data_IF_332715368794
#
_entry.id   IF_332715368794
#
_cell.length_a   1.000
_cell.length_b   1.000
_cell.length_c   1.000
_cell.angle_alpha   90.00
_cell.angle_beta   90.00
_cell.angle_gamma   90.00
#
_symmetry.space_group_name_H-M   'P 1'
#
loop_
_entity.id
_entity.type
_entity.pdbx_description
1 polymer ?
#
# COMPACT_ATOMS: atom_id res chain seq x y z
N UNK A 1 9.23 14.47 -31.30
CA UNK A 1 9.98 14.19 -30.32
C UNK A 1 11.10 13.35 -30.30
N UNK A 2 12.23 13.71 -29.47
CA UNK A 2 13.24 12.44 -29.05
C UNK A 2 12.42 11.18 -28.41
N UNK A 3 12.96 10.33 -29.19
CA UNK A 3 12.47 8.67 -28.15
C UNK A 3 12.79 8.62 -26.69
N UNK A 4 13.66 8.90 -25.88
CA UNK A 4 13.97 9.16 -24.53
C UNK A 4 12.96 10.15 -23.76
N UNK A 5 12.49 11.28 -24.53
CA UNK A 5 11.89 12.14 -23.69
C UNK A 5 10.14 11.70 -23.58
N UNK A 6 10.01 11.23 -24.64
CA UNK A 6 8.77 10.73 -25.04
C UNK A 6 8.52 9.43 -24.08
N UNK A 7 9.43 8.53 -23.70
CA UNK A 7 9.04 7.40 -22.33
C UNK A 7 9.23 8.12 -21.01
N UNK A 8 9.62 9.17 -21.27
CA UNK A 8 9.96 10.13 -19.54
C UNK A 8 8.30 10.62 -19.35
N UNK A 9 7.36 11.31 -20.54
CA UNK A 9 6.52 11.62 -20.63
C UNK A 9 5.55 10.58 -20.30
N UNK A 10 5.35 9.32 -21.07
CA UNK A 10 4.81 8.02 -20.63
C UNK A 10 4.72 7.69 -19.29
N UNK A 11 6.27 7.79 -19.03
CA UNK A 11 6.10 7.01 -17.44
C UNK A 11 5.90 8.29 -16.69
N UNK A 12 5.47 9.77 -17.04
CA UNK A 12 4.98 10.97 -16.29
C UNK A 12 3.42 11.13 -15.68
N UNK A 13 2.57 10.36 -17.64
CA UNK A 13 1.12 10.30 -17.69
C UNK A 13 0.94 9.29 -16.58
N UNK A 14 1.46 8.08 -17.16
CA UNK A 14 1.43 6.82 -16.15
C UNK A 14 1.40 7.41 -14.40
N UNK A 15 2.38 7.70 -14.51
CA UNK A 15 2.72 8.43 -13.00
C UNK A 15 1.53 9.03 -12.48
N UNK A 16 0.61 9.72 -13.12
CA UNK A 16 -0.41 10.54 -12.60
C UNK A 16 -1.55 10.63 -12.74
N UNK A 17 -1.49 9.11 -13.23
CA UNK A 17 -2.93 8.49 -13.42
C UNK A 17 -3.99 7.60 -12.41
N UNK A 18 -4.84 8.08 -12.44
CA UNK A 18 -5.95 7.52 -10.95
C UNK A 18 -6.11 6.10 -11.68
N UNK A 19 -5.53 5.49 -12.82
CA UNK A 19 -6.23 4.54 -12.81
C UNK A 19 -5.65 3.93 -14.65
N UNK A 20 -5.76 2.68 -15.26
CA UNK A 20 -5.38 2.72 -16.50
C UNK A 20 -5.38 3.64 -17.46
N UNK A 21 -4.03 3.80 -18.42
CA UNK A 21 -4.59 4.72 -19.18
C UNK A 21 -4.46 3.95 -20.90
N UNK A 22 -5.21 4.00 -22.07
CA UNK A 22 -5.63 3.19 -23.17
C UNK A 22 -4.59 3.85 -23.79
N UNK A 23 -3.65 3.16 -25.26
CA UNK A 23 -2.81 3.04 -25.55
C UNK A 23 -3.27 4.06 -26.85
N UNK A 24 -4.11 4.29 -27.01
CA UNK A 24 -4.87 5.61 -28.06
C UNK A 24 -4.76 6.85 -27.56
N UNK A 25 -4.94 7.02 -25.90
CA UNK A 25 -4.89 8.40 -25.46
C UNK A 25 -3.37 8.93 -24.93
N UNK A 26 -2.39 7.92 -24.95
CA UNK A 26 -1.52 7.93 -25.07
C UNK A 26 -0.34 8.43 -26.64
N UNK A 27 -1.46 7.95 -27.18
CA UNK A 27 -0.99 8.01 -28.82
C UNK A 27 -1.62 9.62 -29.26
N UNK A 28 -2.67 10.10 -28.87
CA UNK A 28 -3.27 11.87 -28.94
C UNK A 28 -2.40 12.07 -28.05
N UNK A 29 -1.79 11.91 -26.85
CA UNK A 29 -1.48 12.73 -26.26
C UNK A 29 -0.07 13.85 -26.36
N UNK A 30 0.77 12.56 -27.21
CA UNK A 30 2.13 12.38 -27.73
C UNK A 30 2.48 12.29 -29.31
N UNK A 31 1.13 12.58 -29.57
CA UNK A 31 1.60 13.13 -31.23
C UNK A 31 2.02 11.89 -32.07
N UNK A 32 1.86 10.55 -31.70
CA UNK A 32 2.46 9.43 -32.09
C UNK A 32 1.52 7.75 -32.44
N UNK A 33 1.78 7.14 -33.35
CA UNK A 33 0.96 5.77 -33.72
C UNK A 33 0.86 4.88 -32.26
N UNK A 34 -0.56 4.50 -32.64
CA UNK A 34 -0.73 3.53 -31.64
C UNK A 34 0.51 2.47 -31.58
N UNK A 35 1.28 1.69 -32.87
CA UNK A 35 2.53 0.86 -32.04
C UNK A 35 3.74 1.90 -32.03
N UNK A 36 3.59 2.13 -32.05
CA UNK A 36 5.04 3.32 -31.05
C UNK A 36 4.91 3.55 -29.49
N UNK A 37 3.38 3.54 -29.30
CA UNK A 37 3.52 3.20 -27.98
C UNK A 37 3.71 2.00 -27.71
N UNK A 38 3.38 0.86 -28.15
CA UNK A 38 3.14 -0.76 -28.27
C UNK A 38 4.91 -0.64 -27.94
N UNK A 39 5.27 -0.02 -29.10
CA UNK A 39 7.33 -0.62 -28.52
C UNK A 39 7.49 0.33 -27.58
N UNK A 40 7.43 1.64 -27.37
CA UNK A 40 8.02 1.89 -25.94
C UNK A 40 7.83 1.41 -24.69
N UNK A 41 6.53 0.77 -24.69
CA UNK A 41 5.93 -0.05 -23.57
C UNK A 41 6.65 -1.22 -23.30
N UNK A 42 7.08 -1.82 -24.85
CA UNK A 42 8.06 -2.88 -24.20
C UNK A 42 9.25 -2.50 -23.98
N UNK A 43 10.27 -1.49 -24.55
CA UNK A 43 11.35 -1.36 -23.98
C UNK A 43 11.65 -0.76 -22.61
N UNK A 44 10.31 -0.07 -22.16
CA UNK A 44 10.42 0.50 -20.63
C UNK A 44 10.06 -0.71 -20.03
N UNK A 45 9.40 -1.83 -19.98
CA UNK A 45 9.62 -3.23 -19.49
C UNK A 45 10.50 -3.95 -19.55
N UNK A 46 11.28 -3.80 -20.89
CA UNK A 46 12.76 -4.62 -20.99
C UNK A 46 13.96 -3.65 -19.85
N UNK A 47 13.50 -2.62 -19.24
CA UNK A 47 14.31 -1.34 -19.02
C UNK A 47 13.68 -1.93 -17.16
N UNK A 48 12.86 -2.73 -16.99
CA UNK A 48 12.52 -2.92 -15.23
C UNK A 48 11.56 -2.22 -14.82
N UNK A 49 10.37 -1.79 -16.16
CA UNK A 49 9.83 -0.77 -15.53
C UNK A 49 8.58 -1.85 -15.18
N UNK A 50 7.60 -1.69 -13.93
CA UNK A 50 6.58 -2.67 -13.41
C UNK A 50 5.40 -2.16 -14.64
N UNK A 51 5.14 -2.04 -15.94
CA UNK A 51 4.07 -1.68 -16.37
C UNK A 51 3.40 -2.81 -17.06
N UNK A 52 1.87 -2.60 -16.51
CA UNK A 52 1.08 -3.51 -17.05
C UNK A 52 0.46 -3.63 -17.75
N UNK A 53 -0.34 -4.46 -18.96
CA UNK A 53 -1.03 -4.32 -20.05
C UNK A 53 -2.26 -4.84 -19.54
N UNK A 54 -3.48 -4.17 -19.17
CA UNK A 54 -4.88 -4.83 -19.11
C UNK A 54 -5.62 -4.93 -20.10
N UNK A 55 -6.46 -5.00 -20.28
CA UNK A 55 -7.86 -4.60 -21.20
C UNK A 55 -8.07 -3.39 -21.25
N UNK A 56 -8.36 -2.67 -19.88
CA UNK A 56 -8.74 -1.17 -19.59
C UNK A 56 -7.25 -0.20 -20.25
N UNK A 57 -6.31 -0.91 -20.22
CA UNK A 57 -5.13 -0.02 -20.43
C UNK A 57 -3.68 -0.09 -20.58
N UNK A 58 -3.06 1.16 -20.09
CA UNK A 58 -1.61 0.70 -19.60
C UNK A 58 -1.73 1.40 -18.14
N UNK A 59 -0.90 0.68 -17.13
CA UNK A 59 -0.71 0.87 -15.91
C UNK A 59 0.72 0.26 -15.45
N UNK A 60 1.19 1.66 -14.28
CA UNK A 60 2.16 0.80 -13.21
C UNK A 60 2.43 0.32 -12.27
N UNK A 61 2.26 -1.14 -12.42
CA UNK A 61 2.11 -2.10 -11.52
C UNK A 61 3.22 -1.48 -9.99
N UNK A 62 3.37 -1.50 -9.40
CA UNK A 62 4.19 -1.06 -8.23
C UNK A 62 4.16 0.66 -7.96
N UNK A 63 2.84 0.89 -8.06
CA UNK A 63 2.15 2.31 -7.56
C UNK A 63 1.79 2.36 -6.42
N UNK A 64 1.90 0.78 -5.84
CA UNK A 64 1.91 1.03 -4.06
C UNK A 64 2.84 1.81 -3.48
N UNK A 65 2.22 3.48 -3.29
CA UNK A 65 2.52 4.27 -2.19
C UNK A 65 2.49 3.42 -0.71
N UNK A 66 3.87 3.45 -0.30
CA UNK A 66 4.04 2.81 1.12
C UNK A 66 3.91 3.86 1.63
N UNK A 67 3.29 3.93 2.76
CA UNK A 67 3.48 4.47 4.33
C UNK A 67 2.85 4.20 5.73
N UNK A 68 4.03 4.17 6.36
CA UNK A 68 4.04 3.81 8.01
C UNK A 68 3.37 4.52 8.76
N UNK A 69 2.51 3.35 9.49
CA UNK A 69 1.08 4.20 10.78
C UNK A 69 1.93 3.79 11.72
N UNK A 70 2.30 4.37 12.76
CA UNK A 70 2.15 4.10 14.05
C UNK A 70 1.06 4.12 14.66
N UNK A 71 0.86 2.90 15.31
CA UNK A 71 -1.35 2.43 15.84
C UNK A 71 -0.48 1.81 17.05
N UNK A 72 -1.82 1.87 17.97
CA UNK A 72 -1.70 0.99 19.26
C UNK A 72 -3.13 0.43 18.97
N UNK A 73 -3.15 -0.66 19.39
CA UNK A 73 -4.76 -2.05 19.69
C UNK A 73 -5.54 -0.89 20.55
N UNK A 74 -6.86 -0.93 20.67
CA UNK A 74 -7.84 -0.14 21.57
C UNK A 74 -7.67 -1.48 22.65
N UNK A 75 -7.68 -2.73 22.11
CA UNK A 75 -7.73 -4.05 23.48
C UNK A 75 -6.80 -5.01 22.35
N UNK A 76 -6.41 -5.83 23.67
CA UNK A 76 -5.47 -6.84 23.27
C UNK A 76 -6.16 -8.11 22.79
N UNK A 77 -7.20 -7.59 21.90
CA UNK A 77 -7.60 -8.86 21.48
C UNK A 77 -8.28 -9.10 19.68
N UNK A 78 -8.68 -10.22 19.21
CA UNK A 78 -8.78 -9.90 17.42
C UNK A 78 -10.22 -9.37 17.33
N UNK A 79 -10.57 -8.59 17.84
CA UNK A 79 -11.37 -7.30 17.33
C UNK A 79 -11.64 -6.28 17.28
N UNK A 80 -10.41 -5.84 17.76
CA UNK A 80 -10.07 -4.76 17.82
C UNK A 80 -8.57 -4.54 16.54
N UNK A 81 -7.54 -5.79 16.78
CA UNK A 81 -6.88 -5.92 15.55
C UNK A 81 -7.74 -5.76 14.04
N UNK A 82 -8.76 -6.64 14.62
CA UNK A 82 -10.19 -6.15 12.98
C UNK A 82 -10.45 -5.11 12.46
N UNK A 83 -11.16 -4.17 13.09
CA UNK A 83 -11.69 -2.99 13.36
C UNK A 83 -10.36 -2.14 12.35
N UNK A 84 -9.01 -2.34 13.22
CA UNK A 84 -8.13 -1.54 12.43
C UNK A 84 -7.59 -1.97 11.03
N UNK A 85 -7.40 -3.38 11.11
CA UNK A 85 -7.27 -4.26 9.52
C UNK A 85 -8.43 -4.25 8.52
N UNK A 86 -9.47 -4.23 9.08
CA UNK A 86 -10.85 -3.32 8.05
C UNK A 86 -10.61 -2.02 7.78
N UNK A 87 -10.07 -1.26 8.57
CA UNK A 87 -10.44 0.46 8.46
C UNK A 87 -8.88 0.57 6.95
N UNK A 88 -8.10 -0.24 7.33
CA UNK A 88 -6.67 -0.23 5.89
C UNK A 88 -7.59 -0.63 4.97
N UNK A 89 -8.29 -1.71 5.14
CA UNK A 89 -8.85 -2.15 3.11
C UNK A 89 -9.82 -1.91 3.01
N UNK A 90 -10.87 -1.27 3.68
CA UNK A 90 -11.90 -1.01 3.57
C UNK A 90 -11.62 0.22 2.75
N UNK A 91 -10.93 1.33 2.77
CA UNK A 91 -10.28 2.42 2.31
C UNK A 91 -9.37 2.14 0.79
N UNK A 92 -9.15 0.48 0.84
CA UNK A 92 -8.78 0.73 -0.67
C UNK A 92 -6.63 0.36 -0.63
N UNK A 93 -6.66 0.21 1.11
CA UNK A 93 -5.11 -0.11 1.53
C UNK A 93 -4.71 -1.49 1.10
N UNK A 94 -3.60 -1.89 1.04
CA UNK A 94 -3.38 -3.34 1.70
C UNK A 94 -2.39 -3.32 2.47
N UNK A 95 -2.33 -4.13 3.55
CA UNK A 95 -1.39 -3.95 4.81
C UNK A 95 -0.13 -5.53 3.97
N UNK A 96 1.14 -4.26 3.93
CA UNK A 96 2.43 -5.01 3.68
C UNK A 96 2.94 -6.10 4.84
N UNK A 97 3.34 -4.86 5.99
CA UNK A 97 3.52 -5.92 7.13
C UNK A 97 2.95 -4.72 8.15
N UNK A 98 3.33 -5.83 9.22
CA UNK A 98 3.57 -5.24 10.88
C UNK A 98 4.94 -5.55 11.96
N UNK A 99 5.50 -4.15 11.97
CA UNK A 99 6.42 -4.10 12.64
C UNK A 99 6.50 -3.96 14.23
N UNK A 100 6.68 -4.50 15.25
CA UNK A 100 6.69 -4.28 16.40
C UNK A 100 8.31 -4.30 17.39
N UNK A 101 8.59 -3.20 17.91
CA UNK A 101 9.91 -3.00 18.83
C UNK A 101 9.83 -3.44 20.46
N UNK A 102 9.67 -4.89 20.87
CA UNK A 102 10.04 -4.85 22.04
C UNK A 102 11.28 -4.71 22.84
N UNK A 103 10.70 -4.10 24.10
CA UNK A 103 11.94 -3.88 25.00
C UNK A 103 12.98 -4.40 24.83
N UNK A 104 12.95 -6.12 24.86
CA UNK A 104 13.85 -6.82 25.21
C UNK A 104 14.82 -7.53 23.21
N UNK A 105 14.03 -7.23 22.64
CA UNK A 105 14.50 -7.76 21.04
C UNK A 105 14.78 -6.63 20.36
N UNK A 106 15.49 -7.32 19.25
CA UNK A 106 15.17 -6.16 17.93
C UNK A 106 13.72 -5.83 17.20
N UNK A 107 13.90 -5.01 16.31
CA UNK A 107 12.62 -5.07 15.74
C UNK A 107 12.22 -6.25 15.21
N UNK A 108 10.90 -6.90 14.92
CA UNK A 108 10.28 -7.97 14.68
C UNK A 108 9.40 -7.52 13.43
N UNK A 109 9.21 -7.98 12.42
CA UNK A 109 8.72 -7.92 11.03
C UNK A 109 7.80 -9.13 10.95
N UNK A 110 6.67 -8.78 10.78
CA UNK A 110 6.02 -9.42 9.85
C UNK A 110 5.31 -9.60 8.82
N UNK A 111 5.28 -10.31 7.57
CA UNK A 111 4.80 -9.86 6.42
C UNK A 111 3.06 -10.85 6.19
N UNK A 112 2.48 -9.22 5.78
CA UNK A 112 0.79 -10.18 6.06
C UNK A 112 0.61 -10.05 4.88
N UNK A 113 0.22 -9.21 3.98
CA UNK A 113 -0.06 -9.21 2.48
C UNK A 113 -1.52 -8.98 2.16
N UNK A 114 -1.97 -8.69 3.22
CA UNK A 114 -3.57 -8.08 3.34
C UNK A 114 -4.18 -7.25 2.51
N UNK A 115 -5.27 -7.73 1.61
CA UNK A 115 -6.11 -6.65 0.62
C UNK A 115 -7.93 -6.85 0.73
N UNK A 116 -7.78 -7.45 1.63
CA UNK A 116 -9.32 -7.36 1.64
C UNK A 116 -10.07 -8.26 3.08
N UNK A 117 -11.04 -7.43 3.49
CA UNK A 117 -11.82 -8.28 4.79
C UNK A 117 -11.83 -9.81 4.54
N UNK A 118 -11.47 -10.42 3.55
CA UNK A 118 -11.63 -12.28 3.65
C UNK A 118 -10.58 -12.15 4.39
N UNK A 119 -9.19 -11.98 3.30
CA UNK A 119 -7.99 -12.23 4.21
C UNK A 119 -7.42 -11.74 5.72
N UNK A 120 -7.87 -10.48 6.10
CA UNK A 120 -8.26 -10.17 7.66
C UNK A 120 -8.76 -10.84 8.24
N UNK A 121 -10.09 -11.97 8.26
CA UNK A 121 -10.67 -12.83 8.60
C UNK A 121 -10.04 -13.40 8.97
N UNK A 122 -8.99 -14.66 7.65
CA UNK A 122 -8.86 -15.76 7.63
C UNK A 122 -7.40 -15.66 8.60
N UNK A 123 -6.93 -14.49 8.38
CA UNK A 123 -5.77 -14.05 9.57
C UNK A 123 -5.73 -14.29 10.60
N UNK A 124 -6.79 -13.62 11.57
CA UNK A 124 -7.37 -13.83 12.70
C UNK A 124 -7.98 -14.60 13.08
N UNK A 125 -8.84 -15.73 12.63
CA UNK A 125 -9.48 -16.80 12.50
C UNK A 125 -7.85 -17.43 13.12
N UNK A 126 -7.14 -17.66 12.68
CA UNK A 126 -5.97 -18.86 12.97
C UNK A 126 -5.00 -18.46 14.26
N UNK A 127 -5.86 -17.19 14.98
CA UNK A 127 -5.18 -16.74 16.23
C UNK A 127 -6.67 -17.74 17.19
N UNK A 128 -7.26 -17.35 16.41
CA UNK A 128 -8.63 -17.76 17.40
C UNK A 128 -8.42 -19.46 17.49
N UNK A 129 -8.38 -20.14 16.72
CA UNK A 129 -8.23 -21.68 16.29
C UNK A 129 -6.79 -22.03 16.84
N UNK A 130 -6.09 -21.11 16.97
CA UNK A 130 -4.22 -22.06 17.77
C UNK A 130 -4.28 -21.35 19.13
N UNK A 131 -5.39 -20.58 19.32
CA UNK A 131 -5.55 -19.88 21.55
C UNK A 131 -3.89 -19.08 21.51
N UNK A 132 -3.77 -18.29 19.95
CA UNK A 132 -2.06 -17.66 20.07
C UNK A 132 -2.06 -16.47 20.01
N UNK A 133 -1.44 -15.60 20.99
CA UNK A 133 -1.79 -13.85 21.62
C UNK A 133 -1.12 -13.46 20.37
N UNK A 134 -1.91 -12.56 20.27
CA UNK A 134 -1.30 -11.14 19.16
C UNK A 134 -0.18 -11.37 19.28
N UNK A 135 0.29 -11.11 18.06
CA UNK A 135 2.18 -10.23 18.31
C UNK A 135 2.47 -9.22 19.17
N UNK A 136 1.44 -8.11 18.96
CA UNK A 136 1.41 -6.90 19.23
C UNK A 136 1.62 -7.22 21.08
N UNK A 137 1.44 -8.44 21.63
CA UNK A 137 1.51 -8.31 23.12
C UNK A 137 2.83 -8.19 23.58
N UNK A 138 3.89 -8.50 22.71
CA UNK A 138 5.17 -8.24 22.79
C UNK A 138 5.95 -6.80 23.47
N UNK A 139 5.34 -6.04 22.25
CA UNK A 139 4.99 -4.60 22.61
C UNK A 139 4.01 -3.48 22.85
N UNK A 140 3.34 -4.19 24.19
CA UNK A 140 2.41 -3.65 24.42
C UNK A 140 1.33 -2.60 23.78
N UNK A 141 0.84 -3.33 22.57
CA UNK A 141 0.11 -3.13 21.35
C UNK A 141 0.52 -1.70 20.62
N UNK A 142 1.68 -1.57 21.08
CA UNK A 142 2.66 -0.31 19.70
C UNK A 142 2.85 -1.09 18.50
N UNK A 143 2.53 -0.94 17.36
CA UNK A 143 3.03 -1.70 16.36
C UNK A 143 3.17 -0.41 15.38
N UNK A 144 3.94 -0.86 14.28
CA UNK A 144 4.04 -0.04 13.21
C UNK A 144 3.10 -0.83 11.90
N UNK A 145 1.93 -0.34 11.24
CA UNK A 145 2.14 -0.52 10.08
C UNK A 145 1.79 -0.19 8.23
N UNK A 146 3.16 -1.30 7.81
CA UNK A 146 3.26 -0.60 6.60
C UNK A 146 1.67 -1.41 5.04
N UNK A 147 1.61 0.00 4.71
CA UNK A 147 0.39 0.31 4.23
C UNK A 147 0.56 0.47 2.77
N UNK A 148 0.16 -0.42 1.61
CA UNK A 148 0.78 -0.09 0.61
C UNK A 148 -1.05 0.72 0.11
N UNK A 149 -0.98 1.78 -1.08
CA UNK A 149 -2.39 1.84 -1.79
C UNK A 149 -1.92 2.51 -3.33
N UNK A 150 -2.64 2.29 -3.94
CA UNK A 150 -2.48 2.61 -5.24
C UNK A 150 -2.43 4.84 -5.50
N UNK A 151 -2.74 5.15 -4.71
CA UNK A 151 -2.99 6.68 -4.44
C UNK A 151 -2.73 7.55 -3.16
N UNK A 152 -2.34 8.46 -3.28
CA UNK A 152 -1.74 9.47 -1.92
C UNK A 152 -3.01 9.71 -1.18
N UNK A 153 -4.15 10.11 -2.04
CA UNK A 153 -5.89 10.02 -1.31
C UNK A 153 -6.26 9.20 -1.01
N UNK A 154 -5.95 7.65 -1.01
CA UNK A 154 -6.55 6.33 -0.55
C UNK A 154 -5.71 6.39 0.99
N UNK A 155 -4.42 6.77 0.82
CA UNK A 155 -3.35 6.56 1.93
C UNK A 155 -3.76 7.74 3.20
N UNK A 156 -4.42 9.10 2.84
CA UNK A 156 -4.98 10.08 3.38
C UNK A 156 -6.07 9.27 4.47
N UNK A 157 -7.07 9.07 3.46
CA UNK A 157 -8.04 8.41 3.70
C UNK A 157 -7.99 7.25 4.97
N UNK A 158 -7.04 6.55 4.51
CA UNK A 158 -6.60 5.53 5.81
C UNK A 158 -6.22 5.88 6.94
N UNK A 159 -5.06 7.01 6.82
CA UNK A 159 -4.86 7.64 8.30
C UNK A 159 -5.83 8.25 8.93
N UNK A 160 -7.18 8.89 8.24
CA UNK A 160 -8.03 9.95 8.54
C UNK A 160 -8.76 8.80 9.55
N UNK A 161 -9.15 7.80 8.96
CA UNK A 161 -9.89 6.52 9.03
C UNK A 161 -9.21 5.89 9.95
N UNK A 162 -8.08 5.51 10.42
CA UNK A 162 -7.21 5.19 11.67
C UNK A 162 -7.16 6.38 12.75
N UNK A 163 -7.14 7.41 12.86
CA UNK A 163 -7.39 8.61 13.32
C UNK A 163 -8.63 8.58 13.93
N UNK A 164 -9.84 8.49 12.59
CA UNK A 164 -11.48 8.51 13.61
C UNK A 164 -11.30 6.75 14.52
N UNK A 165 -10.77 5.82 13.86
CA UNK A 165 -10.60 5.10 14.84
C UNK A 165 -10.19 4.67 15.80
N UNK A 166 -9.45 5.62 16.11
CA UNK A 166 -8.84 5.57 17.88
C UNK A 166 -7.80 5.02 17.74
N UNK A 167 -7.22 4.22 16.57
CA UNK A 167 -5.55 3.45 16.44
C UNK A 167 -4.13 4.33 16.16
N UNK A 168 -4.53 5.47 15.60
CA UNK A 168 -3.38 6.10 15.18
C UNK A 168 -2.63 6.81 17.07
N UNK A 169 -1.31 6.65 16.83
CA UNK A 169 -0.69 7.28 18.08
C UNK A 169 -0.37 8.34 17.60
N UNK A 170 -1.12 9.63 18.31
CA UNK A 170 -0.70 10.87 18.23
C UNK A 170 1.00 11.14 18.14
N UNK A 171 1.42 11.83 18.04
CA UNK A 171 3.35 12.30 18.00
C UNK A 171 3.31 13.25 19.44
N UNK A 172 3.04 12.39 20.73
CA UNK A 172 3.58 12.95 21.93
C UNK A 172 4.67 12.89 21.88
N UNK A 173 5.40 14.07 21.55
CA UNK A 173 6.77 14.46 21.87
C UNK A 173 7.90 13.42 22.79
N UNK A 174 9.05 13.15 22.39
CA UNK A 174 10.18 12.19 22.64
C UNK A 174 10.97 11.70 22.21
N UNK A 175 11.95 12.08 21.54
CA UNK A 175 12.88 13.06 22.45
C UNK A 175 14.19 13.89 21.99
N UNK A 176 13.84 15.03 22.29
CA UNK A 176 15.41 16.28 22.28
C UNK A 176 15.67 15.16 23.31
N UNK A 177 16.71 14.67 23.25
CA UNK A 177 18.02 14.62 24.33
C UNK A 177 19.46 14.45 24.11
#
# INVERSE_FOLDING_TARGET
MKNQERRKKIMEILRNSNGPVTGDQLAKDLNVSRQVIVLDMALLRSAGTAIVSTRRGYQINGRSLTMDFECRYKAMDTDSARDEMNIVVDNGGMIVSITLVPDFCGPIQAFLNLKNRRDVNQYLENFRKYNIPLIATLSQGVHTLSVAADSQEELEAIRDGLAEGGFLVEETDGEKK
#
